data_IF_944071276156
#
_entry.id   IF_944071276156
#
_cell.length_a   1.000
_cell.length_b   1.000
_cell.length_c   1.000
_cell.angle_alpha   90.00
_cell.angle_beta   90.00
_cell.angle_gamma   90.00
#
_symmetry.space_group_name_H-M   'P 1'
#
loop_
_entity.id
_entity.type
_entity.pdbx_description
1 polymer ?
#
# COMPACT_ATOMS: atom_id res chain seq x y z
N UNK A 1 24.29 -3.70 23.72
CA UNK A 1 23.81 -4.80 23.63
C UNK A 1 22.05 -4.44 24.27
N UNK A 2 21.78 -3.21 23.33
CA UNK A 2 20.75 -3.40 22.15
C UNK A 2 19.44 -4.80 22.53
N UNK A 3 18.23 -4.28 22.41
CA UNK A 3 16.94 -4.57 22.12
C UNK A 3 15.74 -3.41 21.94
N UNK A 4 15.89 -2.48 20.50
CA UNK A 4 15.60 -1.62 20.43
C UNK A 4 14.07 -3.13 19.90
N UNK A 5 13.16 -3.31 20.42
CA UNK A 5 12.17 -3.61 19.93
C UNK A 5 11.42 -2.70 18.44
N UNK A 6 11.56 -3.87 17.47
CA UNK A 6 11.05 -3.19 15.89
C UNK A 6 9.88 -3.29 16.23
N UNK A 7 9.03 -2.00 16.28
CA UNK A 7 7.65 -1.78 15.80
C UNK A 7 7.54 -2.90 14.98
N UNK A 8 6.62 -3.37 14.27
CA UNK A 8 6.22 -4.01 12.99
C UNK A 8 5.22 -2.79 12.49
N UNK A 9 6.05 -2.41 11.42
CA UNK A 9 4.74 -1.19 10.44
C UNK A 9 4.15 -2.11 9.47
N UNK A 10 3.26 -2.39 10.04
CA UNK A 10 2.28 -3.16 9.17
C UNK A 10 1.34 -2.33 8.41
N UNK A 11 1.88 -1.70 7.67
CA UNK A 11 1.08 -1.05 6.24
C UNK A 11 1.94 -2.07 5.04
N UNK A 12 1.58 -3.15 5.27
CA UNK A 12 2.13 -4.86 4.30
C UNK A 12 2.26 -4.50 2.79
N UNK A 13 1.43 -3.10 2.23
CA UNK A 13 1.49 -3.12 0.69
C UNK A 13 2.55 -1.92 0.86
N UNK A 14 2.84 -1.19 1.81
CA UNK A 14 4.21 -0.08 1.27
C UNK A 14 5.52 -0.63 1.39
N UNK A 15 5.82 -1.60 2.45
CA UNK A 15 7.33 -2.24 2.12
C UNK A 15 7.25 -3.18 1.03
N UNK A 16 6.57 -3.31 0.10
CA UNK A 16 7.09 -4.56 -0.95
C UNK A 16 7.21 -3.26 -2.29
N UNK A 17 7.14 -2.49 -2.69
CA UNK A 17 7.43 -1.61 -3.37
C UNK A 17 8.71 -0.52 -3.29
N UNK A 18 8.80 -0.42 -1.68
CA UNK A 18 9.72 0.99 -1.38
C UNK A 18 11.21 0.64 -1.61
N UNK A 19 11.40 1.44 -2.67
CA UNK A 19 12.76 1.12 -3.19
C UNK A 19 13.12 0.95 -4.51
N UNK A 20 12.01 0.31 -5.23
CA UNK A 20 12.07 -0.52 -6.79
C UNK A 20 12.05 0.61 -7.52
N UNK A 21 13.22 0.43 -8.55
CA UNK A 21 13.31 1.24 -9.61
C UNK A 21 11.66 0.85 -10.21
N UNK A 22 11.24 2.21 -10.99
CA UNK A 22 10.30 1.72 -12.39
C UNK A 22 8.42 1.85 -11.63
N UNK A 23 8.36 1.59 -10.03
CA UNK A 23 7.51 1.85 -9.88
C UNK A 23 7.04 3.37 -8.57
N UNK A 24 5.77 3.68 -9.26
CA UNK A 24 5.78 4.60 -8.23
C UNK A 24 4.25 4.80 -7.58
N UNK A 25 4.12 4.75 -6.06
CA UNK A 25 3.07 4.45 -5.08
C UNK A 25 2.38 5.79 -4.99
N UNK A 26 1.46 6.36 -5.01
CA UNK A 26 0.54 7.26 -4.62
C UNK A 26 -0.63 6.63 -3.75
N UNK A 27 -0.46 7.13 -2.32
CA UNK A 27 -1.44 7.13 -1.25
C UNK A 27 -2.46 8.05 -1.06
N UNK A 28 -3.75 8.03 -1.31
CA UNK A 28 -4.68 9.01 -0.36
C UNK A 28 -5.53 8.44 0.39
N UNK A 29 -5.68 9.43 1.64
CA UNK A 29 -6.26 9.25 3.21
C UNK A 29 -6.88 10.14 3.05
N UNK A 30 -8.04 10.08 3.86
CA UNK A 30 -8.92 11.80 4.70
C UNK A 30 -8.38 12.13 5.40
N UNK A 31 -7.70 13.62 5.87
CA UNK A 31 -7.48 14.10 6.57
C UNK A 31 -7.99 14.02 7.95
N UNK A 32 -9.68 14.67 7.59
CA UNK A 32 -9.83 13.81 9.15
C UNK A 32 -10.68 12.27 9.39
N UNK A 33 -10.75 11.97 8.55
CA UNK A 33 -10.88 10.20 8.40
C UNK A 33 -10.44 9.34 8.90
N UNK A 34 -8.62 9.53 9.21
CA UNK A 34 -7.75 8.61 10.15
C UNK A 34 -7.25 8.53 11.33
N UNK A 35 -6.41 7.74 11.70
CA UNK A 35 -5.92 7.76 13.14
C UNK A 35 -5.06 8.77 13.67
N UNK A 36 -4.70 9.05 14.46
CA UNK A 36 -2.80 9.71 14.16
C UNK A 36 -1.96 8.72 14.53
N UNK A 37 -2.24 7.25 14.78
CA UNK A 37 -0.96 6.64 14.87
C UNK A 37 -0.76 6.16 13.11
N UNK A 38 -2.21 6.13 12.59
CA UNK A 38 -1.84 5.61 10.79
C UNK A 38 -1.27 6.35 9.80
N UNK A 39 -1.51 7.69 10.57
CA UNK A 39 -0.78 8.89 9.88
C UNK A 39 0.28 8.90 9.91
N UNK A 40 0.57 8.54 11.41
CA UNK A 40 2.27 8.77 11.26
C UNK A 40 2.72 7.46 10.62
N UNK A 41 2.27 6.71 10.75
CA UNK A 41 2.86 5.31 9.99
C UNK A 41 3.32 5.56 8.34
N UNK A 42 2.14 6.27 7.62
CA UNK A 42 2.11 6.40 6.46
C UNK A 42 2.92 7.78 6.35
N UNK A 43 3.07 9.24 7.19
CA UNK A 43 4.08 10.05 6.74
C UNK A 43 5.32 9.65 6.99
N UNK A 44 5.81 8.56 8.16
CA UNK A 44 7.24 9.03 8.79
C UNK A 44 8.07 7.77 7.58
N UNK A 45 7.30 7.25 6.51
CA UNK A 45 7.90 6.26 5.76
C UNK A 45 8.69 7.32 4.79
N UNK A 46 10.40 7.09 4.55
CA UNK A 46 10.85 7.76 3.85
C UNK A 46 11.76 7.06 2.63
N UNK A 47 10.35 7.13 1.41
CA UNK A 47 10.75 6.87 0.14
C UNK A 47 10.67 7.66 -0.97
N UNK A 48 11.43 7.52 -1.84
CA UNK A 48 10.96 8.68 -2.71
C UNK A 48 10.45 8.18 -3.76
N UNK A 49 9.73 6.91 -3.85
CA UNK A 49 8.91 6.59 -4.73
C UNK A 49 7.11 6.51 -4.09
N UNK A 50 7.60 6.70 -2.98
CA UNK A 50 5.74 6.49 -2.29
C UNK A 50 5.79 7.98 -1.74
N UNK A 51 4.37 8.51 -2.04
CA UNK A 51 4.04 9.67 -2.01
C UNK A 51 2.73 9.55 -1.49
N UNK A 52 2.44 10.62 -0.36
CA UNK A 52 1.60 10.01 0.69
C UNK A 52 0.63 11.25 0.20
N UNK A 53 -0.65 12.05 0.30
CA UNK A 53 -1.36 12.92 -0.05
C UNK A 53 -2.58 13.05 0.72
N UNK A 54 -3.36 13.61 1.45
CA UNK A 54 -3.92 14.08 2.04
C UNK A 54 -5.06 14.35 1.58
N UNK A 55 -6.65 14.01 1.21
CA UNK A 55 -7.53 14.97 1.02
C UNK A 55 -8.44 15.40 2.09
N UNK A 56 -9.18 16.46 2.08
CA UNK A 56 -10.07 17.03 2.73
C UNK A 56 -11.23 16.81 2.17
N UNK A 57 -11.87 15.89 2.79
CA UNK A 57 -12.95 14.84 2.76
C UNK A 57 -13.22 13.43 3.03
N UNK A 58 -13.95 12.53 2.68
CA UNK A 58 -14.24 11.21 3.59
C UNK A 58 -13.26 10.37 2.40
N UNK A 59 -12.92 9.23 3.30
CA UNK A 59 -13.07 8.05 2.34
C UNK A 59 -13.62 7.71 0.70
N UNK A 60 -14.50 7.69 0.70
CA UNK A 60 -15.31 7.58 -0.80
C UNK A 60 -15.38 8.75 -1.50
N UNK A 61 -14.61 10.16 -1.23
CA UNK A 61 -14.72 11.31 -2.22
C UNK A 61 -12.92 10.40 -2.41
N UNK A 62 -11.87 9.57 -1.23
CA UNK A 62 -10.51 9.41 -1.61
C UNK A 62 -11.07 8.71 -3.09
N UNK A 63 -11.56 7.62 -3.34
CA UNK A 63 -12.19 6.28 -3.97
C UNK A 63 -12.75 7.12 -5.59
N UNK A 64 -13.16 8.04 -5.34
CA UNK A 64 -13.36 8.90 -6.41
C UNK A 64 -13.08 9.47 -7.39
N UNK A 65 -11.76 10.00 -6.12
CA UNK A 65 -10.91 10.60 -6.82
C UNK A 65 -9.70 9.76 -7.58
N UNK A 66 -9.49 8.54 -6.92
CA UNK A 66 -8.66 7.63 -7.85
C UNK A 66 -9.24 6.97 -9.02
N UNK A 67 -10.54 6.42 -8.60
CA UNK A 67 -11.27 6.56 -10.15
C UNK A 67 -11.49 7.44 -11.32
N UNK A 68 -11.55 8.35 -11.08
CA UNK A 68 -11.70 9.95 -11.95
C UNK A 68 -9.96 9.91 -12.55
N UNK A 69 -9.41 9.64 -11.69
CA UNK A 69 -7.68 9.78 -12.43
C UNK A 69 -7.50 8.44 -13.41
N UNK A 70 -8.26 7.56 -13.23
CA UNK A 70 -7.70 6.01 -14.01
C UNK A 70 -9.35 6.36 -15.07
N UNK A 71 -9.69 7.13 -15.20
CA UNK A 71 -11.00 7.02 -16.07
C UNK A 71 -10.70 7.97 -17.00
N UNK A 72 -9.70 9.48 -16.71
CA UNK A 72 -9.08 10.28 -17.53
C UNK A 72 -7.87 10.14 -18.62
N UNK A 73 -8.09 10.50 -19.96
CA UNK A 73 -7.68 9.78 -21.21
C UNK A 73 -6.46 10.55 -21.00
N UNK A 74 -6.70 11.78 -20.71
CA UNK A 74 -5.85 12.83 -21.12
C UNK A 74 -4.32 12.63 -19.77
N UNK A 75 -4.93 12.14 -18.70
CA UNK A 75 -3.94 11.76 -17.76
C UNK A 75 -3.28 10.21 -18.20
N UNK A 76 -4.02 9.65 -18.46
CA UNK A 76 -3.06 8.39 -19.21
C UNK A 76 -2.34 8.31 -20.02
N UNK A 77 -2.84 9.14 -21.28
CA UNK A 77 -1.60 9.75 -22.19
C UNK A 77 -0.75 10.39 -21.65
N UNK A 78 -0.93 11.22 -20.84
CA UNK A 78 0.30 11.79 -20.50
C UNK A 78 1.56 11.03 -19.97
N UNK A 79 1.37 10.26 -18.84
CA UNK A 79 1.73 9.28 -18.34
C UNK A 79 2.55 8.13 -19.13
N UNK A 80 2.02 8.13 -20.02
CA UNK A 80 2.05 6.98 -21.27
C UNK A 80 3.30 7.79 -21.97
N UNK A 81 3.26 9.01 -22.96
CA UNK A 81 3.82 9.80 -23.31
C UNK A 81 5.10 10.30 -22.88
N UNK A 82 5.21 10.75 -21.77
CA UNK A 82 6.47 11.81 -21.04
C UNK A 82 6.99 10.59 -20.08
N UNK A 83 6.25 9.39 -19.41
CA UNK A 83 6.94 8.56 -18.35
C UNK A 83 7.00 7.04 -18.72
N UNK A 84 6.36 6.42 -19.39
CA UNK A 84 6.04 5.14 -20.34
C UNK A 84 5.19 4.38 -19.08
N UNK A 85 4.35 5.59 -18.22
CA UNK A 85 3.81 4.45 -16.79
C UNK A 85 2.15 4.29 -17.38
N UNK A 86 2.27 3.14 -16.68
CA UNK A 86 0.28 3.05 -16.57
C UNK A 86 -0.53 3.18 -15.22
N UNK A 87 -1.16 3.84 -14.82
CA UNK A 87 -1.78 3.69 -13.78
C UNK A 87 -2.34 2.06 -13.26
N UNK A 88 -2.10 1.61 -12.12
CA UNK A 88 -2.31 0.02 -11.32
C UNK A 88 -2.76 0.79 -9.89
N UNK A 89 -4.19 0.20 -9.95
CA UNK A 89 -4.91 -0.11 -8.62
C UNK A 89 -4.10 -1.01 -7.75
N UNK A 90 -4.11 -0.52 -6.58
CA UNK A 90 -3.87 -1.89 -5.32
C UNK A 90 -5.00 -2.48 -5.04
N UNK A 91 -5.66 -3.50 -5.82
CA UNK A 91 -7.15 -3.96 -5.11
C UNK A 91 -6.89 -5.35 -4.12
N UNK A 92 -7.35 -5.64 -3.46
CA UNK A 92 -7.66 -6.77 -2.60
C UNK A 92 -8.23 -8.20 -2.83
N UNK A 93 -8.24 -7.92 -4.79
CA UNK A 93 -8.40 -9.43 -5.12
C UNK A 93 -6.50 -9.69 -5.93
N UNK A 94 -5.38 -9.55 -5.43
CA UNK A 94 -3.88 -10.08 -5.85
C UNK A 94 -4.29 -11.20 -5.04
N UNK A 95 -3.74 -12.29 -5.94
CA UNK A 95 -3.86 -13.81 -5.65
C UNK A 95 -2.48 -13.81 -4.80
N UNK A 96 -1.80 -13.13 -5.26
CA UNK A 96 -0.55 -13.10 -4.59
C UNK A 96 -0.55 -12.76 -2.90
N UNK A 97 -1.49 -12.25 -2.51
CA UNK A 97 -1.61 -11.99 -1.27
C UNK A 97 -2.21 -13.47 -0.38
N UNK A 98 -2.91 -14.27 -1.25
CA UNK A 98 -3.83 -15.73 -1.10
C UNK A 98 -2.57 -16.64 -0.63
N UNK A 99 -1.72 -16.97 -1.37
CA UNK A 99 -0.29 -17.67 -1.50
C UNK A 99 0.22 -17.44 0.07
N UNK A 100 0.68 -16.50 0.48
CA UNK A 100 1.68 -16.55 1.81
C UNK A 100 0.23 -16.92 3.40
N UNK A 101 -1.09 -16.66 2.70
CA UNK A 101 -1.86 -16.89 3.87
C UNK A 101 -2.18 -18.59 4.14
N UNK A 102 -2.08 -19.19 2.55
CA UNK A 102 -1.96 -21.10 2.89
C UNK A 102 -0.53 -21.48 3.30
N UNK A 103 0.43 -21.17 3.25
CA UNK A 103 1.75 -21.37 3.47
C UNK A 103 1.96 -20.91 5.03
N UNK A 104 1.37 -20.07 5.89
CA UNK A 104 0.91 -19.45 7.16
C UNK A 104 -0.26 -20.46 7.95
N UNK A 105 -1.23 -20.91 7.05
CA UNK A 105 -2.29 -22.11 7.61
C UNK A 105 -1.89 -23.10 8.08
N UNK A 106 -0.98 -23.80 7.08
CA UNK A 106 -0.97 -24.83 6.61
C UNK A 106 0.55 -25.38 7.97
N UNK A 107 1.63 -23.92 7.80
CA UNK A 107 2.69 -24.52 9.18
C UNK A 107 1.97 -24.75 10.28
N UNK A 108 0.90 -23.16 10.44
CA UNK A 108 0.28 -23.54 11.94
C UNK A 108 0.09 -24.75 12.26
N UNK A 109 -0.55 -25.16 11.64
CA UNK A 109 -1.53 -26.81 11.39
C UNK A 109 -0.36 -27.77 12.00
N UNK A 110 1.00 -28.07 11.13
CA UNK A 110 2.53 -28.73 11.32
C UNK A 110 2.49 -28.75 12.75
N UNK A 111 2.95 -27.15 13.29
CA UNK A 111 3.42 -27.43 14.31
C UNK A 111 2.62 -27.35 15.57
N UNK A 112 1.08 -27.39 15.41
CA UNK A 112 0.35 -27.27 16.25
C UNK A 112 -0.12 -29.40 16.60
N UNK A 113 0.57 -30.01 15.37
CA UNK A 113 0.46 -31.38 15.22
C UNK A 113 1.70 -32.13 15.93
N UNK A 114 2.73 -31.12 15.71
CA UNK A 114 3.88 -31.36 16.10
C UNK A 114 4.58 -31.14 18.14
N UNK A 115 3.38 -30.63 18.18
CA UNK A 115 3.64 -30.23 19.57
C UNK A 115 2.76 -31.34 20.42
N UNK A 116 2.09 -32.23 19.58
CA UNK A 116 0.99 -33.29 20.30
C UNK A 116 1.87 -34.60 20.58
#
# INVERSE_FOLDING_TARGET
MTKKGKLNNDSDFDILFSGQSGVGVLVLFPENGISNVQMKQMTSMKSNNVHVVGVNGDFDDCQSYVKMAFQDPLLSNMLLQENNCKLSAANSINWGRLLPQIVYHASAYLDLVKER
#
